data_IF_411682473954
#
_entry.id   IF_411682473954
#
_cell.length_a   1.000
_cell.length_b   1.000
_cell.length_c   1.000
_cell.angle_alpha   90.00
_cell.angle_beta   90.00
_cell.angle_gamma   90.00
#
_symmetry.space_group_name_H-M   'P 1'
#
loop_
_entity.id
_entity.type
_entity.pdbx_description
1 polymer ?
#
# COMPACT_ATOMS: atom_id res chain seq x y z
N UNK A 1 -1.16 23.25 9.84
CA UNK A 1 -0.88 21.58 9.54
C UNK A 1 0.21 21.06 9.31
N UNK A 2 0.39 19.83 9.56
CA UNK A 2 1.77 19.23 9.37
C UNK A 2 2.39 18.71 8.17
N UNK A 3 3.07 18.84 7.55
CA UNK A 3 2.76 18.48 6.13
C UNK A 3 3.28 17.08 5.76
N UNK A 4 3.70 16.44 7.12
CA UNK A 4 3.62 14.72 7.33
C UNK A 4 2.49 14.19 7.24
N UNK A 5 1.54 14.21 8.54
CA UNK A 5 0.25 14.07 8.14
C UNK A 5 -0.70 14.59 7.06
N UNK A 6 -0.38 15.50 6.57
CA UNK A 6 -1.09 15.82 5.06
C UNK A 6 -0.63 14.48 3.77
N UNK A 7 0.67 14.96 3.80
CA UNK A 7 1.02 13.44 3.19
C UNK A 7 0.92 12.12 3.00
N UNK A 8 0.15 11.72 4.76
CA UNK A 8 -0.59 10.27 4.84
C UNK A 8 -1.73 10.20 4.52
N UNK A 9 -2.36 11.10 4.80
CA UNK A 9 -3.60 11.31 4.55
C UNK A 9 -3.86 11.10 2.97
N UNK A 10 -2.86 11.91 1.90
CA UNK A 10 -3.33 11.97 0.33
C UNK A 10 -2.56 10.57 0.27
N UNK A 11 -1.20 9.63 0.57
CA UNK A 11 -1.39 8.45 0.06
C UNK A 11 -2.41 7.58 0.29
N UNK A 12 -3.11 7.74 1.66
CA UNK A 12 -3.65 6.79 2.26
C UNK A 12 -5.52 6.80 1.26
N UNK A 13 -5.71 8.12 1.25
CA UNK A 13 -6.65 8.84 -0.03
C UNK A 13 -6.38 7.90 -1.12
N UNK A 14 -5.11 7.81 -1.31
CA UNK A 14 -4.92 7.52 -3.35
C UNK A 14 -4.79 6.18 -3.10
N UNK A 15 -4.03 5.36 -2.42
CA UNK A 15 -3.80 3.73 -2.41
C UNK A 15 -5.58 3.29 -2.43
N UNK A 16 -6.21 3.96 -1.09
CA UNK A 16 -7.87 3.20 -1.41
C UNK A 16 -8.35 3.46 -2.63
N UNK A 17 -8.42 5.06 -2.89
CA UNK A 17 -8.81 4.93 -4.48
C UNK A 17 -9.01 4.07 -5.22
N UNK A 18 -7.61 3.93 -5.88
CA UNK A 18 -6.95 3.32 -7.35
C UNK A 18 -6.81 1.53 -6.38
N UNK A 19 -7.08 0.85 -5.47
CA UNK A 19 -7.68 -0.52 -4.94
C UNK A 19 -9.08 -1.09 -4.87
N UNK A 20 -9.62 -0.08 -5.47
CA UNK A 20 -11.37 -0.28 -6.05
C UNK A 20 -11.38 -0.64 -6.74
N UNK A 21 -10.50 0.52 -7.96
CA UNK A 21 -10.94 0.14 -9.32
C UNK A 21 -10.09 -1.51 -9.38
N UNK A 22 -9.11 -2.04 -8.79
CA UNK A 22 -8.37 -2.90 -8.81
C UNK A 22 -9.34 -4.39 -9.59
N UNK A 23 -9.01 -5.13 -10.45
CA UNK A 23 -9.53 -5.85 -11.13
C UNK A 23 -8.87 -7.22 -11.01
N UNK A 24 -8.17 -7.42 -9.69
CA UNK A 24 -8.53 -9.12 -9.26
C UNK A 24 -9.26 -10.18 -9.30
N UNK A 25 -9.47 -11.41 -9.06
CA UNK A 25 -10.07 -12.09 -9.31
C UNK A 25 -11.10 -12.62 -7.95
N UNK A 26 -11.92 -13.19 -7.77
CA UNK A 26 -12.47 -13.45 -6.45
C UNK A 26 -12.08 -14.12 -5.36
N UNK A 27 -11.11 -14.90 -6.25
CA UNK A 27 -10.37 -15.79 -5.31
C UNK A 27 -8.62 -15.48 -5.08
N UNK A 28 -8.47 -13.66 -4.91
CA UNK A 28 -7.32 -12.91 -4.95
C UNK A 28 -8.00 -11.41 -4.46
N UNK A 29 -7.78 -11.43 -2.77
CA UNK A 29 -8.11 -10.52 -2.19
C UNK A 29 -6.69 -9.33 -2.21
N UNK A 30 -7.56 -8.26 -2.85
CA UNK A 30 -7.21 -6.90 -2.07
C UNK A 30 -6.65 -6.39 -0.82
N UNK A 31 -5.12 -6.11 -0.61
CA UNK A 31 -5.08 -5.70 0.94
C UNK A 31 -4.55 -4.43 0.60
N UNK A 32 -5.02 -3.42 1.51
CA UNK A 32 -4.42 -2.39 2.19
C UNK A 32 -3.62 -2.24 3.23
N UNK A 33 -2.52 -2.32 3.39
CA UNK A 33 -1.97 -2.37 4.67
C UNK A 33 -0.77 -0.67 4.97
N UNK A 34 -1.68 -0.42 5.90
CA UNK A 34 -1.30 1.10 6.30
C UNK A 34 -0.28 1.22 7.65
N UNK A 35 1.09 0.95 7.80
CA UNK A 35 1.70 1.51 8.77
C UNK A 35 1.99 2.65 8.82
N UNK A 36 1.33 3.75 9.77
CA UNK A 36 1.36 4.87 10.47
C UNK A 36 2.38 5.37 11.36
N UNK A 37 2.79 4.59 11.59
CA UNK A 37 3.58 4.63 12.68
C UNK A 37 5.00 4.89 12.36
N UNK A 38 5.65 3.69 11.09
CA UNK A 38 6.28 3.77 10.36
C UNK A 38 6.94 4.18 9.23
N UNK A 39 5.39 4.75 8.82
CA UNK A 39 5.18 5.10 7.27
C UNK A 39 5.43 4.19 6.05
N UNK A 40 4.49 3.00 6.25
CA UNK A 40 4.73 1.96 5.56
C UNK A 40 3.54 2.18 4.90
N UNK A 41 3.35 1.79 3.48
CA UNK A 41 2.29 1.68 2.99
C UNK A 41 2.00 0.97 1.47
N UNK A 42 1.37 -0.01 1.98
CA UNK A 42 1.21 -1.32 0.43
C UNK A 42 -0.13 -1.71 -0.06
N UNK A 43 -0.55 -1.75 -1.03
CA UNK A 43 -1.25 -2.26 -1.99
C UNK A 43 -0.88 -3.68 -2.05
N UNK A 44 -1.26 -4.67 -1.93
CA UNK A 44 -1.27 -6.28 -2.09
C UNK A 44 -2.05 -6.59 -2.66
N UNK A 45 -1.84 -7.79 -3.62
CA UNK A 45 -3.01 -8.90 -3.82
C UNK A 45 -2.32 -10.19 -3.37
N UNK A 46 -3.55 -10.85 -2.64
CA UNK A 46 -3.25 -12.25 -1.65
C UNK A 46 -4.16 -13.26 -2.35
N UNK A 47 -4.05 -14.06 -2.65
CA UNK A 47 -4.51 -15.36 -2.87
C UNK A 47 -4.30 -16.42 -3.80
N UNK A 48 -5.30 -17.21 -4.71
CA UNK A 48 -4.70 -18.26 -5.24
C UNK A 48 -5.39 -18.30 -6.55
N UNK A 49 -4.47 -18.65 -7.80
CA UNK A 49 -5.19 -18.68 -9.19
C UNK A 49 -4.94 -19.95 -9.40
N UNK A 50 -5.80 -20.68 -9.28
CA UNK A 50 -5.98 -22.32 -9.28
C UNK A 50 -4.75 -22.97 -8.52
N UNK A 51 -3.78 -23.42 -8.86
CA UNK A 51 -2.64 -24.07 -8.10
C UNK A 51 -1.55 -23.05 -8.05
N UNK A 52 -1.63 -21.53 -8.51
CA UNK A 52 -0.80 -20.67 -8.41
C UNK A 52 -1.29 -20.02 -7.54
N UNK A 53 -0.01 -19.33 -6.09
CA UNK A 53 0.08 -19.09 -5.35
C UNK A 53 0.20 -17.21 -6.06
N UNK A 54 -0.80 -16.74 -5.97
CA UNK A 54 -0.87 -14.78 -5.95
C UNK A 54 -0.21 -14.19 -4.49
N UNK A 55 0.98 -13.82 -4.58
CA UNK A 55 1.54 -13.19 -3.56
C UNK A 55 2.57 -11.52 -3.98
N UNK A 56 1.68 -10.27 -4.78
CA UNK A 56 2.23 -9.79 -5.33
C UNK A 56 2.12 -8.29 -4.71
N UNK A 57 2.75 -6.97 -4.11
CA UNK A 57 3.06 -5.95 -3.97
C UNK A 57 2.61 -5.27 -5.31
N UNK A 58 1.57 -4.34 -5.43
CA UNK A 58 1.17 -3.23 -6.44
C UNK A 58 1.37 -1.86 -6.64
N UNK A 59 1.85 -1.46 -5.08
CA UNK A 59 2.37 -0.57 -5.03
C UNK A 59 2.86 -0.31 -3.56
N UNK A 60 3.99 0.05 -3.15
CA UNK A 60 4.76 0.07 -2.16
C UNK A 60 5.16 1.84 -1.80
N UNK A 61 4.84 2.36 -0.99
CA UNK A 61 5.03 3.64 -0.58
C UNK A 61 5.32 3.34 1.05
N UNK A 62 6.93 4.25 1.08
CA UNK A 62 7.39 3.89 2.29
C UNK A 62 8.15 5.70 2.53
N UNK A 63 8.16 6.00 3.52
CA UNK A 63 9.12 7.39 3.89
C UNK A 63 10.69 6.88 4.41
N UNK A 64 11.32 7.36 3.45
CA UNK A 64 12.57 7.51 3.35
C UNK A 64 13.18 8.04 4.79
N UNK A 65 13.52 7.76 5.61
CA UNK A 65 14.31 9.33 6.23
C UNK A 65 15.96 9.35 5.74
N UNK A 66 15.95 10.73 5.48
CA UNK A 66 17.47 11.39 4.67
C UNK A 66 18.44 11.54 6.20
N UNK A 67 19.46 10.56 6.48
CA UNK A 67 20.07 10.90 7.49
C UNK A 67 20.59 11.94 7.21
N UNK A 68 20.24 13.48 7.84
CA UNK A 68 21.20 14.62 7.77
C UNK A 68 22.32 14.57 8.49
N UNK A 69 23.02 13.37 9.01
CA UNK A 69 24.49 13.86 9.62
C UNK A 69 25.60 12.98 8.77
N UNK A 70 25.88 13.08 7.56
CA UNK A 70 27.43 12.86 7.45
C UNK A 70 27.79 14.24 6.80
#
# INVERSE_FOLDING_TARGET
MDKVAQYREYIQILLSQYAKDDVSDDEVEVQLIFDTERDHYQWMNVGWQQLNRVYRCIVHWERVRSLKYI
#
